data_IF_147786120740
#
_entry.id   IF_147786120740
#
_cell.length_a   1.000
_cell.length_b   1.000
_cell.length_c   1.000
_cell.angle_alpha   90.00
_cell.angle_beta   90.00
_cell.angle_gamma   90.00
#
_symmetry.space_group_name_H-M   'P 1'
#
loop_
_entity.id
_entity.type
_entity.pdbx_description
1 polymer ?
#
# COMPACT_ATOMS: atom_id res chain seq x y z
N UNK A 1 -0.38 14.17 -9.37
CA UNK A 1 -1.57 13.12 -9.62
C UNK A 1 -0.75 11.54 -10.16
N UNK A 2 -0.33 11.24 -8.67
CA UNK A 2 0.56 9.81 -8.59
C UNK A 2 -0.05 8.39 -8.20
N UNK A 3 -1.16 8.51 -7.91
CA UNK A 3 -1.60 7.38 -7.43
C UNK A 3 -3.19 7.27 -8.45
N UNK A 4 -4.04 5.71 -7.93
CA UNK A 4 -5.33 5.72 -8.84
C UNK A 4 -6.23 6.12 -8.15
N UNK A 5 -7.35 5.94 -8.51
CA UNK A 5 -8.55 6.78 -7.99
C UNK A 5 -9.02 6.46 -6.65
N UNK A 6 -9.33 6.87 -5.42
CA UNK A 6 -9.80 6.29 -4.25
C UNK A 6 -10.65 5.26 -4.43
N UNK A 7 -11.95 5.72 -5.43
CA UNK A 7 -12.58 4.46 -5.85
C UNK A 7 -12.50 2.97 -6.31
N UNK A 8 -11.87 3.13 -6.64
CA UNK A 8 -10.72 1.82 -6.96
C UNK A 8 -9.83 1.40 -6.66
N UNK A 9 -9.74 -0.60 -6.62
CA UNK A 9 -8.11 -0.29 -5.71
C UNK A 9 -7.34 -1.16 -6.95
N UNK A 10 -6.15 -1.08 -6.79
CA UNK A 10 -5.40 -1.94 -7.82
C UNK A 10 -4.20 -2.05 -7.23
N UNK A 11 -3.37 -3.01 -7.71
CA UNK A 11 -1.94 -3.41 -7.22
C UNK A 11 -1.11 -3.83 -8.51
N UNK A 12 0.49 -3.43 -8.34
CA UNK A 12 1.32 -3.73 -9.44
C UNK A 12 2.67 -3.87 -8.97
N UNK A 13 3.29 -4.36 -9.87
CA UNK A 13 5.15 -4.65 -9.34
C UNK A 13 5.57 -3.21 -10.26
N UNK A 14 6.54 -2.41 -9.32
CA UNK A 14 6.49 -1.27 -9.95
C UNK A 14 6.24 -0.41 -10.35
N UNK A 15 4.40 -0.57 -10.42
CA UNK A 15 3.38 0.01 -10.52
C UNK A 15 3.49 1.35 -9.94
N UNK A 16 3.86 2.48 -9.95
CA UNK A 16 3.40 4.03 -9.06
C UNK A 16 2.11 4.56 -9.67
N UNK A 17 1.44 3.99 -10.09
CA UNK A 17 -0.03 4.19 -10.59
C UNK A 17 -1.07 3.79 -9.69
N UNK A 18 -0.75 2.69 -9.54
CA UNK A 18 -1.52 1.95 -8.53
C UNK A 18 -1.65 2.29 -7.11
N UNK A 19 -2.75 2.13 -6.20
CA UNK A 19 -3.10 2.42 -4.99
C UNK A 19 -1.69 1.22 -4.26
N UNK A 20 -1.58 -0.17 -4.33
CA UNK A 20 -0.53 -1.09 -3.88
C UNK A 20 0.79 -1.04 -4.85
N UNK A 21 2.11 -0.49 -4.25
CA UNK A 21 3.18 -1.03 -5.26
C UNK A 21 4.03 -1.82 -4.56
N UNK A 22 3.96 -3.06 -5.57
CA UNK A 22 5.12 -3.90 -4.93
C UNK A 22 6.96 -3.66 -5.20
N UNK A 23 7.58 -2.99 -4.73
CA UNK A 23 8.85 -2.64 -6.03
C UNK A 23 9.52 -3.56 -6.64
N UNK A 24 9.74 -3.58 -7.50
CA UNK A 24 10.24 -4.12 -8.42
C UNK A 24 11.78 -5.33 -8.12
N UNK A 25 12.40 -4.85 -7.11
CA UNK A 25 13.11 -5.95 -6.20
C UNK A 25 12.66 -6.87 -5.47
N UNK A 26 11.60 -6.58 -4.78
CA UNK A 26 10.68 -7.30 -3.72
C UNK A 26 9.71 -8.53 -4.87
N UNK A 27 9.10 -7.76 -6.22
CA UNK A 27 8.91 -8.63 -7.26
C UNK A 27 9.90 -9.55 -8.01
N UNK A 28 10.71 -9.38 -7.50
CA UNK A 28 11.63 -10.61 -8.29
C UNK A 28 12.76 -11.43 -7.33
N UNK A 29 12.79 -10.53 -5.99
CA UNK A 29 13.32 -11.75 -5.20
C UNK A 29 11.97 -12.82 -4.18
N UNK A 30 10.80 -12.26 -4.66
CA UNK A 30 9.73 -13.19 -4.38
C UNK A 30 9.49 -12.96 -3.06
N UNK A 31 10.19 -11.91 -1.80
CA UNK A 31 10.02 -11.47 -0.63
C UNK A 31 9.97 -9.76 -0.67
N UNK A 32 9.88 -10.11 0.79
CA UNK A 32 10.03 -7.93 1.04
C UNK A 32 8.87 -7.36 1.64
N UNK A 33 8.34 -6.36 0.96
CA UNK A 33 7.30 -5.55 1.49
C UNK A 33 6.59 -4.68 0.23
N UNK A 34 5.26 -4.34 0.88
CA UNK A 34 4.01 -3.64 -0.10
C UNK A 34 4.06 -2.30 0.13
N UNK A 35 4.17 -1.31 -0.31
CA UNK A 35 4.05 0.08 -0.44
C UNK A 35 2.21 0.25 -0.65
N UNK A 36 1.65 1.07 0.36
CA UNK A 36 0.41 1.44 0.36
C UNK A 36 0.33 3.05 -0.02
N UNK A 37 -0.05 3.25 -1.08
CA UNK A 37 0.14 4.48 -1.82
C UNK A 37 -0.91 5.70 -1.43
N UNK A 38 -2.60 5.17 -0.69
CA UNK A 38 -3.15 5.87 -0.77
C UNK A 38 -3.42 6.88 0.58
N UNK A 39 -2.58 6.66 1.72
CA UNK A 39 -2.63 7.53 3.00
C UNK A 39 -2.06 9.84 2.15
N UNK A 40 -2.88 10.14 2.61
CA UNK A 40 -2.52 11.67 2.14
C UNK A 40 -1.43 11.93 3.12
N UNK A 41 -1.23 12.87 3.03
CA UNK A 41 -0.28 14.04 3.66
C UNK A 41 -0.23 14.29 4.97
N UNK A 42 -1.63 13.95 5.38
CA UNK A 42 -2.58 14.96 6.64
C UNK A 42 -2.71 13.69 7.17
N UNK A 43 -2.69 12.75 6.73
CA UNK A 43 -3.58 11.27 7.98
C UNK A 43 -3.01 11.07 8.61
N UNK A 44 -3.55 10.20 9.99
CA UNK A 44 -3.43 9.93 11.74
C UNK A 44 -2.39 8.99 11.41
N UNK A 45 -0.79 8.85 11.42
CA UNK A 45 -0.08 7.35 11.41
C UNK A 45 -0.61 6.29 12.63
N UNK A 46 -0.96 6.56 13.31
CA UNK A 46 -1.31 6.18 14.37
C UNK A 46 -2.75 4.57 13.63
N UNK A 47 -3.82 5.71 12.92
CA UNK A 47 -4.45 5.22 12.80
C UNK A 47 -4.45 4.09 11.34
N UNK A 48 -3.52 4.69 10.79
CA UNK A 48 -3.28 3.93 9.31
C UNK A 48 -2.38 2.80 9.85
N UNK A 49 -1.85 2.78 10.63
CA UNK A 49 -0.72 1.66 11.10
C UNK A 49 -1.91 0.72 12.01
N UNK A 50 -2.35 1.02 12.75
CA UNK A 50 -3.63 0.19 13.19
C UNK A 50 -4.61 -0.75 12.19
N UNK A 51 -5.30 0.13 11.37
CA UNK A 51 -6.15 -0.16 10.28
C UNK A 51 -5.28 -1.22 8.99
N UNK A 52 -4.55 -1.14 8.85
CA UNK A 52 -3.41 -2.03 8.12
C UNK A 52 -2.85 -3.12 9.14
N UNK A 53 -2.42 -3.27 10.23
CA UNK A 53 -2.26 -4.22 10.65
C UNK A 53 -4.02 -5.08 11.38
N UNK A 54 -4.93 -4.56 11.84
CA UNK A 54 -6.01 -5.29 11.75
C UNK A 54 -6.34 -5.74 10.60
N UNK A 55 -6.28 -5.47 8.95
CA UNK A 55 -6.83 -6.13 7.79
C UNK A 55 -5.76 -7.04 7.18
N UNK A 56 -5.00 -6.72 7.74
CA UNK A 56 -3.63 -7.84 7.27
C UNK A 56 -3.19 -9.13 8.07
N UNK A 57 -3.59 -8.63 9.14
CA UNK A 57 -2.91 -9.25 10.51
C UNK A 57 -4.63 -9.65 11.36
N UNK A 58 -5.27 -9.34 11.01
CA UNK A 58 -6.40 -9.89 11.96
C UNK A 58 -6.10 -9.35 13.64
N UNK A 59 -5.53 -8.22 14.00
CA UNK A 59 -5.20 -7.67 15.04
C UNK A 59 -6.18 -6.68 15.57
N UNK A 60 -7.01 -7.03 16.62
CA UNK A 60 -7.86 -6.01 16.96
C UNK A 60 -7.80 -5.56 18.36
#
# INVERSE_FOLDING_TARGET
HETCSYKEFRWGIADRTASIRIPRSVGELGYGYLEDRRPNANADPYRIAARMLRTVCGID
#
